data_IF_250706975280
#
_entry.id   IF_250706975280
#
_cell.length_a   1.000
_cell.length_b   1.000
_cell.length_c   1.000
_cell.angle_alpha   90.00
_cell.angle_beta   90.00
_cell.angle_gamma   90.00
#
_symmetry.space_group_name_H-M   'P 1'
#
loop_
_entity.id
_entity.type
_entity.pdbx_description
1 polymer ?
#
# COMPACT_ATOMS: atom_id res chain seq x y z
N UNK A 1 35.29 12.28 90.06
CA UNK A 1 36.18 12.35 88.73
C UNK A 1 35.82 11.16 87.59
N UNK A 2 35.18 11.14 86.56
CA UNK A 2 34.70 10.22 85.32
C UNK A 2 33.67 9.13 85.73
N UNK A 3 32.57 9.59 85.60
CA UNK A 3 31.29 8.13 85.04
C UNK A 3 31.46 7.86 83.85
N UNK A 4 31.82 6.96 83.37
CA UNK A 4 31.77 6.47 81.96
C UNK A 4 30.29 6.12 81.12
N UNK A 5 29.93 6.58 80.41
CA UNK A 5 28.87 6.27 79.55
C UNK A 5 28.77 5.01 78.67
N UNK A 6 28.24 4.30 78.39
CA UNK A 6 28.67 3.36 77.39
C UNK A 6 27.81 3.11 76.34
N UNK A 7 27.35 3.31 75.24
CA UNK A 7 26.51 3.90 73.67
C UNK A 7 26.48 2.03 73.22
N UNK A 8 25.42 1.84 73.28
CA UNK A 8 25.09 0.07 72.39
C UNK A 8 24.24 1.06 70.80
N UNK A 9 25.01 0.83 69.53
CA UNK A 9 24.38 1.14 69.01
C UNK A 9 24.00 0.09 68.11
N UNK A 10 22.40 -0.52 68.14
CA UNK A 10 21.86 -1.20 67.33
C UNK A 10 21.75 -1.01 66.07
N UNK A 11 22.48 -2.02 65.17
CA UNK A 11 22.14 -2.42 63.77
C UNK A 11 20.76 -2.84 63.34
N UNK A 12 19.56 -2.18 62.87
CA UNK A 12 18.77 -2.75 62.39
C UNK A 12 18.95 -3.01 60.45
N UNK A 13 19.38 -4.82 60.66
CA UNK A 13 19.18 -5.20 58.92
C UNK A 13 17.81 -4.97 58.43
N UNK A 14 17.71 -4.23 57.49
CA UNK A 14 16.45 -4.31 56.21
C UNK A 14 16.81 -5.46 55.38
N UNK A 15 15.82 -6.42 56.12
CA UNK A 15 15.93 -7.48 54.30
C UNK A 15 15.01 -6.96 53.49
N UNK A 16 15.48 -6.78 52.35
CA UNK A 16 14.79 -6.16 50.85
C UNK A 16 14.28 -7.28 50.37
N UNK A 17 13.34 -7.52 51.02
CA UNK A 17 12.74 -8.90 49.38
C UNK A 17 12.41 -8.52 48.23
N UNK A 18 13.30 -9.12 47.57
CA UNK A 18 13.50 -8.96 45.94
C UNK A 18 11.96 -9.43 45.58
N UNK A 19 11.05 -8.49 44.80
CA UNK A 19 9.93 -8.51 44.60
C UNK A 19 10.22 -9.98 43.11
N UNK A 20 8.95 -11.21 43.00
CA UNK A 20 8.88 -12.10 42.42
C UNK A 20 9.15 -11.43 41.38
N UNK A 21 9.91 -11.70 40.90
CA UNK A 21 9.92 -11.36 38.44
C UNK A 21 8.78 -12.25 37.70
N UNK A 22 7.99 -11.66 38.08
CA UNK A 22 6.72 -11.86 37.31
C UNK A 22 6.88 -11.65 35.88
N UNK A 23 7.08 -12.97 35.28
CA UNK A 23 7.19 -13.16 33.63
C UNK A 23 5.82 -13.14 33.09
N UNK A 24 5.20 -11.58 32.58
CA UNK A 24 4.01 -11.34 31.85
C UNK A 24 4.32 -12.55 30.75
N UNK A 25 3.33 -12.87 30.61
CA UNK A 25 3.03 -14.28 29.76
C UNK A 25 1.76 -13.84 29.25
N UNK A 26 1.98 -12.63 28.68
CA UNK A 26 1.12 -11.60 27.89
C UNK A 26 1.11 -12.65 26.28
N UNK A 27 0.03 -13.27 26.03
CA UNK A 27 0.40 -14.11 24.71
C UNK A 27 -0.14 -12.71 23.69
N UNK A 28 1.06 -12.46 22.33
CA UNK A 28 0.76 -10.81 21.99
C UNK A 28 -0.49 -11.11 21.03
N UNK A 29 -1.26 -10.49 20.79
CA UNK A 29 -2.79 -10.20 20.33
C UNK A 29 -2.31 -10.91 18.73
N UNK A 30 -3.23 -12.11 18.15
CA UNK A 30 -3.58 -12.09 16.69
C UNK A 30 -4.09 -11.34 16.22
N UNK A 31 -3.36 -10.78 15.27
CA UNK A 31 -3.57 -10.12 14.23
C UNK A 31 -4.54 -10.74 13.11
N UNK A 32 -6.05 -10.22 13.12
CA UNK A 32 -6.85 -10.70 12.01
C UNK A 32 -6.87 -9.85 10.94
N UNK A 33 -7.03 -10.40 10.35
CA UNK A 33 -7.18 -8.86 8.64
C UNK A 33 -8.67 -9.11 8.07
N UNK A 34 -9.17 -7.63 8.41
CA UNK A 34 -10.48 -7.61 7.85
C UNK A 34 -10.13 -6.94 6.21
N UNK A 35 -11.38 -7.81 5.40
CA UNK A 35 -11.23 -7.22 4.28
C UNK A 35 -12.26 -6.13 4.37
N UNK A 36 -11.57 -4.68 3.56
CA UNK A 36 -12.73 -3.88 3.63
C UNK A 36 -13.26 -3.44 2.22
N UNK A 37 -12.32 -4.01 1.10
CA UNK A 37 -12.62 -3.72 -0.38
C UNK A 37 -12.23 -4.79 -1.30
N UNK A 38 -13.01 -5.64 -2.51
CA UNK A 38 -12.37 -6.03 -3.44
C UNK A 38 -12.92 -5.31 -4.97
N UNK A 39 -11.75 -5.16 -5.22
CA UNK A 39 -12.31 -4.71 -7.48
C UNK A 39 -12.01 -5.48 -7.99
N UNK A 40 -11.68 -5.99 -9.09
CA UNK A 40 -11.18 -6.19 -10.31
C UNK A 40 -11.62 -5.95 -11.54
N UNK A 41 -10.94 -5.92 -12.51
CA UNK A 41 -11.09 -6.36 -14.28
C UNK A 41 -10.27 -7.02 -14.81
N UNK A 42 -10.96 -7.39 -16.27
CA UNK A 42 -9.82 -8.24 -17.34
C UNK A 42 -8.81 -7.35 -17.68
N UNK A 43 -7.65 -7.78 -18.05
CA UNK A 43 -6.61 -7.60 -19.00
C UNK A 43 -6.83 -7.55 -20.41
N UNK A 44 -8.33 -8.58 -20.88
CA UNK A 44 -8.02 -8.90 -22.21
C UNK A 44 -9.30 -7.76 -23.18
N UNK A 45 -10.13 -7.14 -21.90
CA UNK A 45 -11.48 -6.79 -22.68
C UNK A 45 -11.10 -4.94 -23.08
N UNK A 46 -10.37 -4.14 -23.35
CA UNK A 46 -10.45 -2.93 -23.40
C UNK A 46 -10.32 -2.55 -24.60
N UNK A 47 -10.71 -2.93 -26.30
CA UNK A 47 -10.35 -2.75 -27.13
C UNK A 47 -11.05 -4.21 -27.91
N UNK A 48 -11.77 -4.13 -29.19
CA UNK A 48 -11.86 -4.84 -30.19
C UNK A 48 -10.64 -5.34 -30.17
N UNK A 49 -9.61 -4.70 -30.62
CA UNK A 49 -8.45 -4.78 -31.25
C UNK A 49 -7.36 -5.68 -30.48
N UNK A 50 -7.09 -7.15 -30.26
CA UNK A 50 -6.57 -7.71 -29.84
C UNK A 50 -5.04 -7.09 -29.22
N UNK A 51 -4.51 -6.73 -30.22
CA UNK A 51 -3.52 -6.78 -30.12
C UNK A 51 -2.80 -4.80 -29.22
N UNK A 52 -3.81 -4.05 -29.67
CA UNK A 52 -4.34 -2.77 -28.38
C UNK A 52 -4.31 -3.68 -26.99
N UNK A 53 -5.21 -4.64 -26.55
CA UNK A 53 -5.36 -5.20 -25.38
C UNK A 53 -3.92 -5.52 -24.54
N UNK A 54 -2.67 -6.07 -25.84
CA UNK A 54 -1.57 -6.15 -25.23
C UNK A 54 -0.95 -5.68 -24.92
N UNK A 55 -1.03 -4.54 -25.55
CA UNK A 55 -0.33 -3.18 -25.52
C UNK A 55 -0.62 -2.15 -23.62
N UNK A 56 -1.83 -2.69 -23.54
CA UNK A 56 -2.87 -2.19 -22.34
C UNK A 56 -2.30 -3.48 -21.28
N UNK A 57 -2.29 -4.46 -21.22
CA UNK A 57 -1.80 -5.74 -20.24
C UNK A 57 -0.45 -5.29 -19.96
N UNK A 58 0.29 -5.21 -20.53
CA UNK A 58 2.03 -4.83 -20.79
C UNK A 58 2.59 -3.97 -19.93
N UNK A 59 1.77 -2.48 -20.19
CA UNK A 59 1.91 -1.17 -19.57
C UNK A 59 1.59 -1.73 -18.61
N UNK A 60 0.23 -2.30 -18.29
CA UNK A 60 -0.15 -2.09 -16.32
C UNK A 60 0.60 -3.49 -15.72
N UNK A 61 1.01 -4.06 -16.38
CA UNK A 61 1.57 -5.27 -15.50
C UNK A 61 3.27 -4.84 -15.09
N UNK A 62 3.58 -4.23 -16.05
CA UNK A 62 4.93 -3.36 -15.80
C UNK A 62 4.84 -2.19 -14.88
N UNK A 63 4.02 -1.82 -14.78
CA UNK A 63 3.81 -0.71 -13.91
C UNK A 63 3.26 -1.32 -12.22
N UNK A 64 2.47 -2.04 -12.30
CA UNK A 64 2.38 -3.39 -11.59
C UNK A 64 3.83 -3.96 -10.79
N UNK A 65 5.00 -4.32 -11.49
CA UNK A 65 6.61 -4.16 -11.56
C UNK A 65 7.16 -3.26 -10.43
N UNK A 66 6.90 -2.00 -11.10
CA UNK A 66 7.58 -0.87 -10.74
C UNK A 66 6.76 -0.60 -9.38
N UNK A 67 5.43 -0.66 -9.56
CA UNK A 67 5.12 -0.77 -7.55
C UNK A 67 5.33 -1.41 -6.93
N UNK A 68 5.92 -2.67 -7.17
CA UNK A 68 5.72 -3.93 -6.37
C UNK A 68 7.81 -3.78 -6.34
N UNK A 69 8.46 -2.55 -6.95
CA UNK A 69 9.73 -2.48 -6.88
C UNK A 69 10.71 -3.90 -7.48
N UNK A 70 10.01 -4.72 -8.29
CA UNK A 70 10.82 -5.51 -8.90
C UNK A 70 11.22 -5.44 -10.16
N UNK A 71 11.22 -4.22 -10.68
CA UNK A 71 11.72 -3.23 -11.86
C UNK A 71 11.81 -1.96 -11.20
N UNK A 72 13.02 -1.08 -11.33
CA UNK A 72 13.71 -0.07 -10.80
C UNK A 72 13.63 1.14 -12.30
N UNK A 73 14.02 0.02 -13.28
CA UNK A 73 14.82 0.99 -14.53
C UNK A 73 14.55 0.34 -15.50
N UNK A 74 14.38 0.32 -16.65
CA UNK A 74 14.41 -0.02 -17.77
C UNK A 74 15.27 -1.74 -18.13
N UNK A 75 16.03 -1.92 -17.99
CA UNK A 75 17.61 -2.95 -18.09
C UNK A 75 16.90 -3.68 -16.79
N UNK A 76 16.27 -3.66 -16.01
CA UNK A 76 15.90 -4.38 -15.15
C UNK A 76 14.34 -5.25 -15.70
N UNK A 77 13.76 -5.19 -16.77
CA UNK A 77 12.85 -5.22 -17.13
C UNK A 77 12.87 -6.89 -17.53
N UNK A 78 11.90 -8.13 -17.39
CA UNK A 78 11.79 -9.26 -17.96
C UNK A 78 10.53 -9.49 -18.01
N UNK A 79 10.47 -9.20 -19.38
CA UNK A 79 8.83 -9.59 -19.78
C UNK A 79 8.24 -10.79 -19.22
N UNK A 80 9.21 -12.10 -19.45
CA UNK A 80 8.87 -13.38 -19.08
C UNK A 80 8.56 -13.52 -17.37
N UNK A 81 8.96 -12.75 -16.57
CA UNK A 81 8.38 -12.64 -15.18
C UNK A 81 7.53 -11.68 -14.94
N UNK A 82 7.42 -10.61 -16.23
CA UNK A 82 6.24 -9.41 -15.49
C UNK A 82 4.60 -10.11 -16.34
N UNK A 83 4.72 -10.98 -16.99
CA UNK A 83 3.53 -11.55 -17.58
C UNK A 83 3.27 -12.58 -16.81
N UNK A 84 3.21 -13.02 -16.25
CA UNK A 84 3.42 -14.45 -15.04
C UNK A 84 2.35 -13.91 -13.90
N UNK A 85 1.39 -14.76 -13.47
CA UNK A 85 0.68 -14.34 -12.46
C UNK A 85 1.75 -13.87 -11.44
N UNK A 86 1.15 -12.86 -10.69
CA UNK A 86 1.53 -12.29 -9.36
C UNK A 86 1.30 -11.72 -7.90
N UNK A 87 1.22 -11.59 -7.18
CA UNK A 87 1.06 -11.54 -5.73
C UNK A 87 1.85 -10.27 -5.30
N UNK A 88 1.17 -9.32 -4.98
CA UNK A 88 2.46 -8.59 -3.86
C UNK A 88 1.29 -7.57 -3.13
N UNK A 89 1.78 -7.10 -1.76
CA UNK A 89 1.52 -5.88 -1.51
C UNK A 89 1.96 -4.95 -0.80
N UNK A 90 1.14 -3.59 -0.40
CA UNK A 90 1.84 -2.74 -0.06
C UNK A 90 0.81 -2.09 1.68
N UNK A 91 1.56 -1.43 2.32
CA UNK A 91 1.15 -1.66 3.10
C UNK A 91 1.35 0.56 3.43
N UNK A 92 -0.12 0.96 4.07
CA UNK A 92 -0.22 2.31 4.29
C UNK A 92 -0.41 2.77 5.83
N UNK A 93 0.57 2.79 6.49
CA UNK A 93 0.71 3.10 8.39
C UNK A 93 -0.58 4.10 8.57
N UNK A 94 -1.44 4.62 9.62
CA UNK A 94 -2.12 5.72 9.90
C UNK A 94 -1.38 7.09 9.18
N UNK A 95 -1.93 7.80 8.66
CA UNK A 95 -1.58 9.03 7.91
C UNK A 95 -0.32 8.88 6.71
N UNK A 96 -0.14 8.30 6.35
CA UNK A 96 0.78 7.35 5.37
C UNK A 96 -0.23 7.68 3.94
N UNK A 97 1.05 8.11 2.73
CA UNK A 97 0.00 8.26 1.67
C UNK A 97 0.67 7.27 0.58
N UNK A 98 -0.47 7.00 -0.62
CA UNK A 98 0.29 6.90 -1.40
C UNK A 98 -0.05 7.63 -2.38
N UNK A 99 0.83 8.12 -3.31
CA UNK A 99 0.91 9.04 -4.36
C UNK A 99 1.12 8.09 -5.94
N UNK A 100 0.57 8.22 -6.83
CA UNK A 100 0.68 7.12 -8.13
C UNK A 100 1.85 7.52 -8.80
N UNK A 101 2.28 8.45 -8.90
CA UNK A 101 3.87 8.75 -9.42
C UNK A 101 4.48 9.77 -8.42
N UNK A 102 5.83 10.09 -8.45
CA UNK A 102 6.64 11.18 -7.44
C UNK A 102 6.63 12.49 -7.87
N UNK A 103 6.20 13.33 -9.00
CA UNK A 103 5.75 14.16 -9.60
C UNK A 103 4.40 14.97 -8.21
N UNK A 104 4.63 15.18 -7.53
CA UNK A 104 3.41 15.16 -5.92
C UNK A 104 3.31 16.80 -5.65
N UNK A 105 1.96 16.49 -5.06
CA UNK A 105 1.82 17.92 -4.39
C UNK A 105 2.59 18.56 -3.39
N UNK A 106 3.12 19.78 -2.98
CA UNK A 106 3.20 20.23 -2.03
C UNK A 106 2.76 19.95 -0.65
N UNK A 107 1.71 20.00 -0.43
CA UNK A 107 1.14 19.35 1.00
C UNK A 107 1.30 17.75 0.93
N UNK A 108 1.22 16.71 0.65
CA UNK A 108 2.20 15.70 0.93
C UNK A 108 3.62 15.42 0.46
N UNK A 109 4.37 16.26 0.14
CA UNK A 109 5.80 16.49 0.38
C UNK A 109 6.20 15.59 2.16
N UNK A 110 6.70 14.39 2.21
CA UNK A 110 7.20 13.80 3.06
C UNK A 110 6.17 12.73 3.93
N UNK A 111 4.92 12.99 3.33
CA UNK A 111 4.03 12.02 4.20
C UNK A 111 3.50 10.53 2.61
N UNK A 112 4.14 10.84 1.61
CA UNK A 112 4.35 9.54 0.45
C UNK A 112 4.89 8.64 1.00
N UNK A 113 4.41 7.27 1.32
CA UNK A 113 5.24 6.19 2.01
C UNK A 113 5.37 5.51 0.38
N UNK A 114 4.67 5.19 0.20
CA UNK A 114 4.27 4.46 -1.40
C UNK A 114 4.22 5.24 -2.90
N UNK A 115 5.05 4.83 -3.58
CA UNK A 115 4.59 5.30 -5.10
C UNK A 115 5.00 4.07 -6.32
N UNK A 116 4.64 4.40 -7.36
CA UNK A 116 4.98 3.70 -8.69
C UNK A 116 6.35 3.99 -9.06
N UNK A 117 6.94 5.32 -8.72
CA UNK A 117 8.21 5.59 -9.07
C UNK A 117 8.42 5.80 -10.86
N UNK A 118 7.37 5.34 -11.79
CA UNK A 118 7.39 5.47 -13.04
C UNK A 118 6.59 6.76 -13.62
N UNK A 119 7.35 6.96 -14.70
CA UNK A 119 6.82 8.54 -15.64
C UNK A 119 6.67 7.90 -17.07
N UNK A 120 6.00 6.41 -17.67
CA UNK A 120 5.03 6.16 -18.36
C UNK A 120 5.56 6.31 -19.81
N UNK A 121 6.96 6.25 -19.91
CA UNK A 121 7.65 6.05 -20.74
C UNK A 121 8.40 4.98 -21.78
N UNK A 122 8.93 5.59 -23.14
CA UNK A 122 9.30 4.83 -23.55
C UNK A 122 10.99 4.56 -23.01
N UNK A 123 11.88 5.36 -22.33
CA UNK A 123 13.00 5.34 -21.61
C UNK A 123 12.80 4.13 -20.53
N UNK A 124 11.18 4.39 -20.04
CA UNK A 124 11.27 3.24 -19.11
C UNK A 124 11.14 1.97 -19.52
N UNK A 125 10.77 1.51 -20.47
CA UNK A 125 9.98 0.21 -21.28
C UNK A 125 8.42 0.40 -21.24
N UNK A 126 7.64 1.53 -21.18
CA UNK A 126 6.57 1.51 -21.49
C UNK A 126 6.33 0.98 -23.13
N UNK A 127 5.33 0.50 -23.77
CA UNK A 127 4.93 -0.23 -24.89
C UNK A 127 4.04 1.09 -25.17
N UNK A 128 3.93 1.39 -26.81
CA UNK A 128 2.24 2.06 -27.30
C UNK A 128 1.80 1.05 -28.44
N UNK A 129 0.80 1.68 -28.64
CA UNK A 129 -0.12 0.93 -29.19
C UNK A 129 0.13 2.14 -30.96
N UNK A 130 0.95 2.54 -30.81
CA UNK A 130 1.14 3.52 -32.08
C UNK A 130 0.86 5.30 -31.99
N UNK A 131 0.26 5.48 -30.85
CA UNK A 131 -0.56 7.00 -30.82
C UNK A 131 0.29 7.52 -29.02
N UNK A 132 0.02 6.69 -28.12
CA UNK A 132 0.84 7.23 -26.61
C UNK A 132 1.76 6.14 -26.29
N UNK A 133 2.55 6.35 -25.78
CA UNK A 133 3.12 5.17 -24.22
C UNK A 133 2.54 5.47 -23.02
N UNK A 134 2.24 4.11 -22.30
CA UNK A 134 1.74 3.96 -21.12
C UNK A 134 0.02 4.01 -20.88
N UNK A 135 -0.33 3.50 -22.53
CA UNK A 135 -1.80 3.19 -22.49
C UNK A 135 -1.81 1.75 -21.41
N UNK A 136 -3.13 1.99 -20.51
CA UNK A 136 -3.10 1.13 -18.82
C UNK A 136 -3.28 1.80 -17.90
N UNK A 137 -1.76 2.52 -17.65
CA UNK A 137 -1.76 3.73 -16.69
C UNK A 137 -2.86 4.13 -15.82
N UNK A 138 -3.86 4.93 -17.05
CA UNK A 138 -5.50 5.22 -16.10
C UNK A 138 -5.54 3.97 -15.70
N UNK A 139 -6.01 2.94 -16.37
CA UNK A 139 -6.72 2.17 -15.95
C UNK A 139 -6.32 1.34 -14.71
N UNK A 140 -5.23 0.80 -13.99
CA UNK A 140 -4.81 0.25 -13.09
C UNK A 140 -4.53 1.43 -12.31
N UNK A 141 -4.36 3.25 -12.33
CA UNK A 141 -4.98 4.36 -10.75
C UNK A 141 -6.46 4.37 -10.94
N UNK A 142 -7.06 3.48 -11.62
CA UNK A 142 -8.46 3.96 -11.71
C UNK A 142 -8.86 2.36 -10.99
N UNK A 143 -8.63 1.33 -10.80
CA UNK A 143 -8.91 0.49 -10.39
C UNK A 143 -8.77 0.49 -8.83
N UNK A 144 -7.27 0.89 -8.83
CA UNK A 144 -6.83 1.72 -7.49
C UNK A 144 -8.03 2.46 -6.82
N UNK A 145 -8.14 3.31 -7.24
CA UNK A 145 -8.99 4.36 -6.87
C UNK A 145 -10.21 3.82 -6.48
N UNK A 146 -10.93 2.81 -7.46
CA UNK A 146 -12.26 2.28 -6.68
C UNK A 146 -11.87 1.45 -5.68
N UNK A 147 -11.18 0.62 -5.75
CA UNK A 147 -10.83 0.05 -4.32
C UNK A 147 -10.82 0.38 -3.14
N UNK A 148 -10.06 1.73 -3.27
CA UNK A 148 -9.54 2.67 -2.04
C UNK A 148 -10.58 3.14 -1.27
N UNK A 149 -11.54 3.89 -2.62
CA UNK A 149 -13.03 4.84 -2.10
C UNK A 149 -13.75 3.76 -1.74
N UNK A 150 -14.15 2.35 -2.46
CA UNK A 150 -14.95 1.65 -1.61
C UNK A 150 -14.67 1.38 -0.19
N UNK A 151 -12.97 1.41 0.25
CA UNK A 151 -12.74 0.61 1.01
C UNK A 151 -12.71 2.31 2.66
N UNK A 152 -13.30 3.21 1.81
CA UNK A 152 -13.04 4.36 3.16
C UNK A 152 -12.26 4.91 3.09
N UNK A 153 -11.23 5.30 2.79
CA UNK A 153 -9.83 5.87 2.70
C UNK A 153 -10.20 7.05 2.20
N UNK A 154 -9.10 7.71 2.35
CA UNK A 154 -9.33 9.69 1.97
C UNK A 154 -8.83 9.07 1.02
N UNK A 155 -9.42 9.86 -0.07
CA UNK A 155 -8.66 9.80 -1.91
C UNK A 155 -8.67 11.36 -2.14
N UNK A 156 -7.91 11.56 -2.95
CA UNK A 156 -7.46 12.71 -4.03
C UNK A 156 -7.15 11.99 -5.52
N UNK A 157 -8.30 12.82 -6.11
CA UNK A 157 -8.26 12.39 -8.01
C UNK A 157 -8.20 14.43 -8.34
N UNK A 158 -6.94 14.34 -8.58
CA UNK A 158 -6.82 15.84 -8.72
C UNK A 158 -7.03 15.99 -10.44
N UNK A 159 -7.36 15.03 -11.29
CA UNK A 159 -8.20 15.26 -12.76
C UNK A 159 -8.02 13.48 -13.12
N UNK A 160 -10.03 13.77 -13.01
CA UNK A 160 -10.87 12.48 -13.84
C UNK A 160 -10.62 12.16 -14.86
N UNK A 161 -10.74 10.88 -14.95
CA UNK A 161 -10.40 9.98 -16.56
C UNK A 161 -12.42 9.69 -17.20
N UNK A 162 -13.49 10.32 -16.39
CA UNK A 162 -14.48 10.53 -16.79
C UNK A 162 -15.19 10.10 -18.08
N UNK A 163 -14.02 10.97 -19.03
CA UNK A 163 -14.19 11.68 -20.62
C UNK A 163 -14.00 9.95 -21.49
N UNK A 164 -13.51 9.34 -20.84
CA UNK A 164 -12.89 7.82 -21.87
C UNK A 164 -13.17 6.66 -21.01
N UNK A 165 -14.22 5.98 -21.41
CA UNK A 165 -15.01 5.16 -20.88
C UNK A 165 -13.52 3.86 -19.93
N UNK A 166 -13.40 2.86 -19.18
CA UNK A 166 -12.72 2.15 -18.88
C UNK A 166 -13.30 1.04 -18.79
N UNK A 167 -13.24 -0.07 -19.65
CA UNK A 167 -14.13 -0.98 -19.59
C UNK A 167 -14.15 -1.71 -18.05
N UNK A 168 -15.41 -2.44 -17.22
CA UNK A 168 -15.24 -2.76 -15.80
C UNK A 168 -15.32 -1.92 -14.89
N UNK A 169 -14.53 -0.64 -14.89
CA UNK A 169 -14.54 0.64 -13.89
C UNK A 169 -16.02 1.90 -14.46
N UNK A 170 -16.58 1.77 -13.26
CA UNK A 170 -17.33 2.57 -13.34
C UNK A 170 -17.08 3.97 -13.55
N UNK A 171 -17.62 4.63 -13.88
CA UNK A 171 -17.16 6.05 -14.62
C UNK A 171 -16.57 7.21 -13.70
N UNK A 172 -17.10 6.96 -12.50
CA UNK A 172 -17.07 8.20 -11.63
C UNK A 172 -15.39 7.76 -10.62
N UNK A 173 -15.02 6.78 -11.11
CA UNK A 173 -13.82 5.96 -10.57
C UNK A 173 -12.88 6.42 -11.43
N UNK A 174 -13.15 7.04 -12.77
CA UNK A 174 -11.68 7.38 -13.55
C UNK A 174 -10.84 8.18 -13.34
N UNK A 175 -9.26 8.12 -13.38
CA UNK A 175 -8.57 8.68 -12.96
C UNK A 175 -7.76 8.85 -13.88
N UNK A 176 -7.22 10.39 -14.10
CA UNK A 176 -6.47 10.67 -15.25
C UNK A 176 -4.68 11.21 -14.27
N UNK A 177 -4.07 9.92 -15.09
CA UNK A 177 -2.66 10.22 -14.74
C UNK A 177 -1.39 10.73 -15.53
N UNK A 178 -0.74 11.30 -15.36
CA UNK A 178 0.14 11.46 -16.64
C UNK A 178 1.55 12.58 -15.30
N UNK A 179 2.37 11.85 -16.53
CA UNK A 179 3.87 13.00 -16.35
C UNK A 179 4.46 13.58 -17.25
N UNK A 180 4.88 14.73 -16.72
CA UNK A 180 6.03 14.70 -17.65
C UNK A 180 7.57 15.34 -17.18
N UNK A 181 8.50 14.44 -17.30
CA UNK A 181 10.04 14.65 -16.94
C UNK A 181 10.70 16.14 -17.27
N UNK A 182 10.25 16.97 -18.22
CA UNK A 182 10.23 18.21 -18.24
C UNK A 182 9.85 19.17 -17.82
N UNK A 183 8.17 18.82 -17.18
CA UNK A 183 7.45 19.52 -16.74
C UNK A 183 6.72 19.07 -15.22
N UNK A 184 7.22 19.16 -13.95
CA UNK A 184 7.16 18.54 -12.83
C UNK A 184 5.62 18.71 -12.37
N UNK A 185 5.68 20.14 -12.88
CA UNK A 185 4.11 20.67 -12.38
C UNK A 185 2.97 20.52 -13.31
N UNK A 186 3.32 20.12 -14.38
CA UNK A 186 2.31 19.33 -14.96
C UNK A 186 1.91 18.00 -14.95
N UNK A 187 2.74 17.21 -14.16
CA UNK A 187 2.63 15.98 -13.60
C UNK A 187 1.38 15.71 -11.90
N UNK A 188 1.95 16.78 -11.23
CA UNK A 188 1.45 17.10 -9.86
C UNK A 188 -0.29 17.19 -10.30
N UNK A 189 -0.67 17.60 -10.74
CA UNK A 189 -2.52 17.95 -11.18
C UNK A 189 -2.99 16.92 -12.21
N UNK A 190 -2.32 15.94 -12.32
CA UNK A 190 -2.55 14.42 -12.68
C UNK A 190 -2.11 13.13 -12.05
N UNK A 191 -2.49 13.31 -10.66
CA UNK A 191 -2.10 11.96 -9.82
C UNK A 191 -3.12 11.63 -9.00
N UNK A 192 -3.02 10.26 -8.54
CA UNK A 192 -4.01 9.59 -7.28
C UNK A 192 -3.09 9.89 -5.91
N UNK A 193 -3.56 10.58 -4.99
CA UNK A 193 -3.38 10.54 -3.97
C UNK A 193 -4.20 9.53 -2.79
N UNK A 194 -3.78 8.17 -1.78
CA UNK A 194 -4.95 7.93 -0.88
C UNK A 194 -4.10 7.60 0.14
N UNK A 195 -4.88 8.33 1.43
CA UNK A 195 -4.24 8.84 2.79
C UNK A 195 -4.98 7.88 3.43
N UNK A 196 -4.20 6.75 4.24
CA UNK A 196 -4.61 6.11 5.35
C UNK A 196 -5.33 7.03 6.66
N UNK A 197 -6.14 7.25 6.22
CA UNK A 197 -7.13 7.92 7.44
C UNK A 197 -7.60 7.08 8.39
N UNK A 198 -7.44 6.02 8.55
CA UNK A 198 -7.90 4.97 9.73
C UNK A 198 -6.53 5.06 10.41
N UNK A 199 -6.99 4.45 12.24
CA UNK A 199 -6.03 3.83 12.94
C UNK A 199 -5.80 2.39 12.88
N UNK A 200 -5.79 2.28 11.70
CA UNK A 200 -4.89 0.81 11.58
C UNK A 200 -4.25 0.47 10.24
N UNK A 201 -3.08 -0.11 10.44
CA UNK A 201 -2.37 -0.55 9.43
C UNK A 201 -3.47 -1.26 8.04
N UNK A 202 -3.17 -0.28 6.56
CA UNK A 202 -4.09 -0.86 5.51
C UNK A 202 -3.30 -1.41 4.41
N UNK A 203 -3.57 -2.42 4.11
CA UNK A 203 -2.58 -3.11 3.14
C UNK A 203 -3.22 -3.80 1.59
N UNK A 204 -2.91 -2.84 0.76
CA UNK A 204 -3.35 -3.11 -0.77
C UNK A 204 -2.78 -4.20 -0.83
N UNK A 205 -3.40 -4.96 -1.80
CA UNK A 205 -2.99 -6.21 -2.33
C UNK A 205 -3.53 -6.39 -3.88
N UNK A 206 -2.52 -6.55 -5.00
CA UNK A 206 -2.54 -6.83 -5.96
C UNK A 206 -2.60 -8.53 -6.52
N UNK A 207 -3.37 -9.05 -7.19
CA UNK A 207 -3.59 -10.55 -7.40
C UNK A 207 -3.54 -10.46 -9.48
N UNK A 208 -2.59 -10.65 -9.88
CA UNK A 208 -2.67 -11.20 -11.20
C UNK A 208 -3.13 -12.69 -11.39
N UNK A 209 -4.43 -13.37 -12.01
CA UNK A 209 -4.59 -14.33 -12.15
C UNK A 209 -4.56 -14.84 -13.55
N UNK A 210 -4.34 -16.46 -13.20
CA UNK A 210 -4.04 -17.30 -15.01
C UNK A 210 -5.33 -16.99 -15.80
N UNK A 211 -6.46 -16.93 -15.39
CA UNK A 211 -7.79 -15.82 -16.07
C UNK A 211 -7.22 -14.71 -16.54
N UNK A 212 -6.62 -14.13 -16.56
CA UNK A 212 -6.14 -12.47 -17.09
C UNK A 212 -6.89 -11.78 -16.42
N UNK A 213 -7.32 -11.84 -15.22
CA UNK A 213 -8.08 -10.90 -14.44
C UNK A 213 -6.80 -10.45 -13.22
N UNK A 214 -6.80 -9.15 -13.11
CA UNK A 214 -6.38 -8.33 -11.98
C UNK A 214 -7.49 -7.69 -10.69
N UNK A 215 -6.91 -8.37 -9.12
CA UNK A 215 -7.56 -7.81 -8.46
C UNK A 215 -7.21 -7.34 -7.62
N UNK A 216 -7.35 -6.21 -6.86
CA UNK A 216 -7.36 -5.26 -6.21
C UNK A 216 -7.98 -5.29 -4.60
N UNK A 217 -7.44 -5.92 -3.67
CA UNK A 217 -8.36 -5.98 -2.36
C UNK A 217 -7.80 -5.01 -1.15
N UNK A 218 -8.06 -4.55 -0.68
CA UNK A 218 -7.84 -3.83 0.76
C UNK A 218 -8.07 -4.19 2.13
N UNK A 219 -7.17 -4.91 2.45
CA UNK A 219 -7.19 -4.93 4.17
C UNK A 219 -6.99 -4.44 4.95
N UNK A 220 -7.16 -4.46 6.23
CA UNK A 220 -6.76 -3.56 7.67
C UNK A 220 -6.25 -5.00 9.00
N UNK A 221 -5.47 -4.68 9.21
CA UNK A 221 -5.43 -5.43 10.61
C UNK A 221 -5.84 -4.85 11.54
N UNK A 222 -6.70 -5.91 12.20
CA UNK A 222 -7.42 -5.52 13.54
C UNK A 222 -6.99 -6.66 14.52
N UNK A 223 -6.33 -6.13 15.75
CA UNK A 223 -5.95 -6.32 16.92
C UNK A 223 -7.25 -7.26 17.62
N UNK A 224 -7.09 -8.83 17.47
CA UNK A 224 -7.99 -9.39 18.28
C UNK A 224 -7.23 -9.49 19.59
N UNK A 225 -8.29 -9.84 20.64
CA UNK A 225 -8.07 -9.52 22.05
C UNK A 225 -8.57 -11.09 22.79
N UNK A 226 -7.53 -12.05 22.51
CA UNK A 226 -7.76 -13.72 23.02
C UNK A 226 -8.38 -13.25 24.50
N UNK A 227 -9.06 -13.04 25.46
CA UNK A 227 -8.23 -13.51 26.84
C UNK A 227 -8.78 -14.74 26.67
N UNK A 228 -7.39 -15.72 27.09
CA UNK A 228 -7.52 -16.67 27.52
C UNK A 228 -7.48 -16.83 29.47
N UNK A 229 -8.98 -16.98 29.83
CA UNK A 229 -9.39 -17.24 31.11
C UNK A 229 -8.49 -18.67 31.14
N UNK A 230 -7.74 -18.38 32.30
CA UNK A 230 -6.80 -19.74 32.96
C UNK A 230 -7.33 -20.08 34.02
N UNK A 231 -7.84 -21.35 33.66
CA UNK A 231 -8.73 -21.69 34.91
C UNK A 231 -7.08 -22.93 35.92
N UNK A 232 -6.95 -22.34 37.02
CA UNK A 232 -6.31 -22.19 37.68
C UNK A 232 -6.75 -23.73 38.79
N UNK A 233 -6.65 -25.13 38.31
CA UNK A 233 -6.74 -26.25 38.87
C UNK A 233 -6.60 -26.26 39.67
N UNK A 234 -7.16 -25.83 41.21
CA UNK A 234 -6.50 -25.99 42.75
C UNK A 234 -6.90 -27.64 42.70
#
# INVERSE_FOLDING_TARGET
MFTAFALTLFSTFTIALKSPNFVDLSIPPVVTQRVLAQRQFSLENRYAVASVNEVFKKNILLNLAYLNKTVVQKKDIDWNRIEQTTNFSFTLKPGEVFAYHDHVLPEYNGKVAVTTNAHFASQEGFVSDGYLFGDGVCHLASLINWAAQDAGLEVLVTKNHNFAAIPDVPKQYGVSIYTNVADKNSGTRNNLYITNNRNHDVVFHFEYTEDRTLNVFVTEDTASSRVMIAQTLF
#
